data_IF_331952173604
#
_entry.id   IF_331952173604
#
_cell.length_a   1.000
_cell.length_b   1.000
_cell.length_c   1.000
_cell.angle_alpha   90.00
_cell.angle_beta   90.00
_cell.angle_gamma   90.00
#
_symmetry.space_group_name_H-M   'P 1'
#
loop_
_entity.id
_entity.type
_entity.pdbx_description
1 polymer ?
#
# COMPACT_ATOMS: atom_id res chain seq x y z
N UNK A 1 1.74 -11.70 -0.68
CA UNK A 1 2.94 -10.94 -1.47
C UNK A 1 2.16 -9.52 -2.27
N UNK A 2 0.58 -9.35 -2.70
CA UNK A 2 0.07 -9.10 -3.71
C UNK A 2 -0.12 -7.49 -3.18
N UNK A 3 -0.64 -7.44 -1.77
CA UNK A 3 -1.52 -6.50 -1.07
C UNK A 3 -0.14 -5.80 -0.98
N UNK A 4 1.54 -6.11 -0.59
CA UNK A 4 2.00 -5.20 -0.54
C UNK A 4 2.58 -3.94 -1.52
N UNK A 5 1.97 -4.33 -2.51
CA UNK A 5 2.40 -3.96 -4.05
C UNK A 5 1.80 -2.33 -4.00
N UNK A 6 0.51 -2.47 -3.45
CA UNK A 6 -0.55 -1.31 -3.30
C UNK A 6 0.07 -0.23 -2.05
N UNK A 7 0.68 -0.62 -1.10
CA UNK A 7 0.86 0.29 -0.15
C UNK A 7 1.94 1.37 -0.38
N UNK A 8 3.11 0.52 -0.68
CA UNK A 8 4.14 0.91 -1.58
C UNK A 8 4.33 2.07 -1.81
N UNK A 9 2.84 2.09 -2.77
CA UNK A 9 3.24 3.53 -3.34
C UNK A 9 2.25 4.77 -2.86
N UNK A 10 1.73 4.66 -1.81
CA UNK A 10 1.30 5.31 -0.74
C UNK A 10 2.25 5.88 -0.47
N UNK A 11 3.09 5.22 0.24
CA UNK A 11 5.02 5.69 0.88
C UNK A 11 5.73 6.22 -0.72
N UNK A 12 5.59 5.74 -1.77
CA UNK A 12 6.62 6.57 -2.99
C UNK A 12 5.54 7.94 -2.76
N UNK A 13 4.60 8.18 -2.66
CA UNK A 13 3.63 9.40 -2.94
C UNK A 13 3.77 10.67 -1.74
N UNK A 14 3.87 9.70 -0.49
CA UNK A 14 4.69 10.32 0.59
C UNK A 14 6.02 10.80 0.62
N UNK A 15 6.67 10.01 0.03
CA UNK A 15 8.30 10.66 0.05
C UNK A 15 8.47 11.32 -0.92
N UNK A 16 7.40 11.49 -2.08
CA UNK A 16 7.59 12.46 -3.33
C UNK A 16 7.12 14.11 -2.58
N UNK A 17 6.20 14.19 -1.23
CA UNK A 17 5.29 15.11 -0.80
C UNK A 17 6.43 15.77 -0.36
N UNK A 18 7.12 14.57 0.29
CA UNK A 18 8.12 15.17 1.88
C UNK A 18 9.79 15.82 0.84
N UNK A 19 9.58 15.22 -0.20
CA UNK A 19 10.78 15.97 -1.06
C UNK A 19 10.64 17.40 -1.33
N UNK A 20 8.92 17.39 -1.81
CA UNK A 20 8.75 19.11 -2.27
C UNK A 20 8.28 20.02 -1.24
N UNK A 21 8.16 19.44 -0.03
CA UNK A 21 7.42 20.52 1.10
C UNK A 21 9.49 20.95 1.37
N UNK A 22 10.14 19.90 1.18
CA UNK A 22 11.61 20.47 1.53
C UNK A 22 12.05 21.73 0.55
N UNK A 23 11.68 21.63 -0.58
CA UNK A 23 11.73 22.35 -2.02
C UNK A 23 11.58 23.34 -1.54
N UNK A 24 10.43 23.39 -0.98
CA UNK A 24 9.27 25.38 -0.82
C UNK A 24 9.82 25.52 0.50
N UNK A 25 9.88 24.90 1.69
CA UNK A 25 10.23 24.94 3.03
C UNK A 25 11.64 26.23 3.19
N UNK A 26 12.26 24.93 2.44
CA UNK A 26 13.92 25.16 2.78
C UNK A 26 14.94 26.65 2.00
N UNK A 27 14.06 27.59 1.22
CA UNK A 27 13.93 28.81 0.23
C UNK A 27 15.18 28.59 -0.67
N UNK A 28 15.09 27.73 -1.48
CA UNK A 28 15.73 26.91 -2.34
C UNK A 28 15.25 27.22 -3.54
N UNK A 29 13.76 27.81 -3.34
CA UNK A 29 12.96 28.45 -4.38
C UNK A 29 12.38 29.54 -3.90
N UNK A 30 12.75 30.51 -4.48
CA UNK A 30 12.15 32.28 -3.40
C UNK A 30 10.61 31.74 -3.91
N UNK A 31 10.06 32.51 -3.03
CA UNK A 31 8.34 32.84 -2.88
C UNK A 31 8.02 33.68 -4.14
N UNK A 32 8.66 34.87 -4.17
CA UNK A 32 8.91 35.72 -5.18
C UNK A 32 9.04 35.15 -6.79
N UNK A 33 9.37 34.59 -7.11
CA UNK A 33 9.84 33.55 -8.28
C UNK A 33 8.49 32.97 -8.50
N UNK A 34 7.87 33.03 -9.89
CA UNK A 34 7.03 32.47 -10.62
C UNK A 34 7.38 31.39 -10.40
N UNK A 35 8.39 30.45 -10.58
CA UNK A 35 8.56 29.43 -10.52
C UNK A 35 7.99 28.26 -9.32
N UNK A 36 7.62 29.54 -8.38
CA UNK A 36 7.32 28.71 -6.66
C UNK A 36 5.62 28.92 -6.87
N UNK A 37 4.45 29.10 -7.95
CA UNK A 37 3.32 28.57 -7.46
C UNK A 37 3.22 27.35 -8.52
N UNK A 38 4.13 26.70 -9.30
CA UNK A 38 4.22 25.42 -10.05
C UNK A 38 4.66 24.77 -9.49
N UNK A 39 5.63 24.67 -8.42
CA UNK A 39 5.89 23.66 -7.76
C UNK A 39 5.16 24.03 -6.05
N UNK A 40 4.61 24.59 -5.83
CA UNK A 40 3.30 24.33 -4.66
C UNK A 40 1.77 23.90 -5.33
N UNK A 41 1.68 24.49 -6.45
CA UNK A 41 0.52 23.11 -7.37
C UNK A 41 1.04 22.04 -7.58
N UNK A 42 2.00 21.52 -7.76
CA UNK A 42 2.43 20.21 -7.98
C UNK A 42 2.24 19.24 -6.41
N UNK A 43 3.38 20.36 -5.72
CA UNK A 43 2.79 19.70 -4.01
C UNK A 43 1.33 19.84 -3.49
N UNK A 44 0.80 20.35 -3.69
CA UNK A 44 -0.70 20.33 -3.57
C UNK A 44 -1.19 19.05 -4.27
N UNK A 45 -1.43 18.53 -5.70
CA UNK A 45 -1.65 17.31 -6.16
C UNK A 45 -1.54 16.35 -5.44
N UNK A 46 0.05 16.25 -5.29
CA UNK A 46 0.72 14.93 -4.56
C UNK A 46 0.38 14.47 -3.26
N UNK A 47 -0.46 15.83 -2.20
CA UNK A 47 -0.94 15.48 -1.38
C UNK A 47 -2.11 14.95 -1.41
N UNK A 48 -2.88 15.65 -2.56
CA UNK A 48 -4.45 14.95 -2.87
C UNK A 48 -4.01 13.29 -3.46
N UNK A 49 -2.92 13.26 -4.42
CA UNK A 49 -3.27 12.29 -4.94
C UNK A 49 -2.47 11.10 -3.63
N UNK A 50 -1.94 11.17 -2.42
CA UNK A 50 -1.46 10.49 -1.63
C UNK A 50 -2.69 9.90 -0.81
N UNK A 51 -3.46 11.31 -0.54
CA UNK A 51 -5.03 10.55 0.18
C UNK A 51 -6.13 9.94 -0.65
N UNK A 52 -5.98 10.11 -1.54
CA UNK A 52 -6.52 9.80 -2.78
C UNK A 52 -6.25 7.96 -2.76
N UNK A 53 -5.09 7.72 -3.08
CA UNK A 53 -4.28 6.39 -2.74
C UNK A 53 -4.33 5.74 -1.56
N UNK A 54 -4.39 6.50 -0.53
CA UNK A 54 -4.63 5.56 0.89
C UNK A 54 -6.07 5.44 1.46
N UNK A 55 -6.88 5.96 0.51
CA UNK A 55 -8.50 5.85 -0.04
C UNK A 55 -8.54 4.22 -0.31
N UNK A 56 -8.38 4.43 -1.85
CA UNK A 56 -8.23 3.19 -2.68
C UNK A 56 -7.59 2.01 -1.85
N UNK A 57 -6.67 1.91 -1.62
CA UNK A 57 -5.93 1.03 -0.15
C UNK A 57 -6.65 0.22 0.68
N UNK A 58 -7.94 1.48 1.15
CA UNK A 58 -8.98 1.10 2.30
C UNK A 58 -9.80 0.04 1.33
N UNK A 59 -10.00 0.31 0.25
CA UNK A 59 -11.43 -0.47 -0.74
C UNK A 59 -10.93 -1.72 -1.07
N UNK A 60 -9.62 -1.88 -1.12
CA UNK A 60 -9.55 -3.19 -1.38
C UNK A 60 -9.06 -4.10 -0.55
N UNK A 61 -8.86 -3.85 0.95
CA UNK A 61 -9.04 -4.37 2.15
C UNK A 61 -10.76 -5.52 2.21
N UNK A 62 -11.32 -5.02 1.44
CA UNK A 62 -12.37 -6.01 1.03
C UNK A 62 -12.83 -6.52 0.13
N UNK A 63 -11.65 -6.92 -0.66
CA UNK A 63 -11.45 -7.75 -1.72
C UNK A 63 -12.83 -7.88 -2.67
N UNK A 64 -13.74 -6.54 -3.11
CA UNK A 64 -14.77 -6.20 -3.86
C UNK A 64 -14.17 -6.50 -5.74
N UNK A 65 -13.16 -6.37 -5.46
CA UNK A 65 -12.54 -7.01 -7.14
C UNK A 65 -11.83 -7.77 -6.99
N UNK A 66 -11.31 -9.11 -7.76
CA UNK A 66 -10.50 -10.21 -7.80
C UNK A 66 -8.65 -9.37 -7.77
N UNK A 67 -8.10 -9.83 -6.23
CA UNK A 67 -7.51 -9.47 -5.75
C UNK A 67 -5.72 -9.49 -6.95
N UNK A 68 -5.57 -8.63 -7.79
CA UNK A 68 -4.36 -9.27 -8.10
C UNK A 68 -4.04 -9.02 -9.48
N UNK A 69 -4.87 -9.19 -10.03
CA UNK A 69 -5.19 -8.73 -11.42
C UNK A 69 -4.24 -7.64 -11.76
N UNK A 70 -3.51 -7.43 -13.07
CA UNK A 70 -2.65 -6.18 -13.24
C UNK A 70 -3.42 -4.99 -13.00
N UNK A 71 -4.68 -5.70 -13.74
CA UNK A 71 -5.67 -4.19 -13.88
C UNK A 71 -6.08 -3.34 -12.56
N UNK A 72 -5.98 -4.14 -11.61
CA UNK A 72 -6.16 -2.99 -9.95
C UNK A 72 -4.88 -2.17 -10.10
N UNK A 73 -3.85 -3.28 -9.86
CA UNK A 73 -3.02 -2.27 -9.88
C UNK A 73 -2.58 -0.78 -10.54
N UNK A 74 -3.07 -1.12 -12.18
CA UNK A 74 -2.85 0.17 -12.89
C UNK A 74 -4.33 1.08 -13.10
N UNK A 75 -5.31 0.58 -12.25
CA UNK A 75 -6.62 1.33 -11.32
C UNK A 75 -5.88 2.16 -11.07
N UNK A 76 -5.86 1.84 -9.55
CA UNK A 76 -4.93 2.68 -8.52
C UNK A 76 -3.80 3.56 -9.22
N UNK A 77 -3.26 2.89 -10.12
CA UNK A 77 -1.69 3.79 -10.43
C UNK A 77 -2.74 5.45 -11.35
N UNK A 78 -3.89 4.87 -12.52
CA UNK A 78 -4.07 5.77 -13.38
C UNK A 78 -5.17 6.63 -12.16
N UNK A 79 -5.78 5.84 -11.72
CA UNK A 79 -6.91 6.99 -10.61
C UNK A 79 -5.62 7.85 -9.98
N UNK A 80 -4.42 8.02 -9.12
CA UNK A 80 -3.88 8.64 -8.41
C UNK A 80 -3.17 9.72 -9.22
N UNK A 81 -2.55 9.21 -10.53
CA UNK A 81 -2.24 10.65 -11.21
C UNK A 81 -3.19 11.03 -11.92
N UNK A 82 -4.08 10.87 -12.04
CA UNK A 82 -5.80 11.51 -12.68
C UNK A 82 -6.12 12.80 -11.76
N UNK A 83 -6.15 11.96 -10.38
CA UNK A 83 -6.32 13.39 -9.18
C UNK A 83 -5.19 13.88 -9.25
N UNK A 84 -3.94 13.93 -9.04
CA UNK A 84 -2.86 14.35 -9.34
C UNK A 84 -2.43 15.62 -9.91
N UNK A 85 -2.83 15.31 -11.58
CA UNK A 85 -3.44 16.16 -12.51
C UNK A 85 -4.27 16.91 -12.61
N UNK A 86 -5.78 16.76 -11.80
CA UNK A 86 -6.63 17.63 -12.02
C UNK A 86 -6.15 18.59 -10.20
N UNK A 87 -5.83 17.86 -9.70
CA UNK A 87 -5.67 19.09 -8.66
C UNK A 87 -4.41 20.13 -8.62
N UNK A 88 -3.24 19.31 -9.44
CA UNK A 88 -2.34 20.11 -9.62
C UNK A 88 -2.61 21.35 -10.67
N UNK A 89 -3.36 20.82 -11.96
CA UNK A 89 -3.75 21.73 -12.89
C UNK A 89 -4.53 22.85 -12.01
N UNK A 90 -5.61 22.83 -11.45
CA UNK A 90 -6.49 23.46 -10.72
C UNK A 90 -5.58 24.30 -9.77
N UNK A 91 -4.98 23.96 -9.16
CA UNK A 91 -3.78 25.06 -8.37
C UNK A 91 -3.26 26.37 -9.36
N UNK A 92 -2.34 25.69 -9.87
CA UNK A 92 -1.50 26.24 -11.28
C UNK A 92 -2.47 27.37 -11.66
N UNK A 93 -3.63 27.01 -12.17
CA UNK A 93 -5.13 27.82 -12.56
C UNK A 93 -5.74 28.72 -12.11
N UNK A 94 -5.38 28.08 -10.60
CA UNK A 94 -6.10 29.08 -9.69
C UNK A 94 -4.60 30.51 -9.40
N UNK A 95 -3.72 30.08 -8.91
CA UNK A 95 -2.64 30.95 -9.02
C UNK A 95 -2.14 31.87 -9.75
N UNK A 96 -2.52 31.66 -11.59
CA UNK A 96 -2.76 32.37 -13.03
C UNK A 96 -3.97 33.26 -12.66
N UNK A 97 -5.07 32.55 -12.04
CA UNK A 97 -6.06 33.45 -12.59
C UNK A 97 -6.74 33.00 -13.81
N UNK A 98 -6.75 31.66 -14.16
CA UNK A 98 -7.18 31.32 -15.27
C UNK A 98 -8.46 31.25 -15.01
N UNK A 99 -9.21 31.87 -16.32
CA UNK A 99 -10.96 31.92 -16.28
C UNK A 99 -11.83 32.09 -15.22
N UNK A 100 -12.86 31.16 -14.43
CA UNK A 100 -13.54 31.17 -13.46
C UNK A 100 -12.67 31.16 -12.23
N UNK A 101 -11.62 30.51 -12.12
CA UNK A 101 -10.78 30.70 -11.17
C UNK A 101 -10.07 32.23 -10.42
N UNK A 102 -10.08 32.88 -9.48
CA UNK A 102 -9.84 33.82 -8.71
C UNK A 102 -9.35 33.47 -7.87
N UNK A 103 -8.00 34.54 -7.55
CA UNK A 103 -7.19 34.19 -7.36
C UNK A 103 -6.98 34.59 -5.90
N UNK A 104 -8.21 35.55 -5.02
CA UNK A 104 -8.21 36.26 -4.42
C UNK A 104 -9.70 35.69 -3.38
N UNK A 105 -10.68 34.78 -4.05
CA UNK A 105 -11.46 33.75 -3.91
C UNK A 105 -11.37 32.23 -4.20
N UNK A 106 -10.58 31.50 -3.77
CA UNK A 106 -9.87 29.94 -3.99
C UNK A 106 -10.77 29.21 -3.96
N UNK A 107 -12.50 29.28 -4.08
CA UNK A 107 -13.21 28.37 -3.56
C UNK A 107 -12.89 27.05 -3.83
N UNK A 108 -12.87 26.56 -5.24
CA UNK A 108 -12.93 25.85 -6.05
C UNK A 108 -11.70 24.56 -5.32
N UNK A 109 -10.39 25.46 -5.27
CA UNK A 109 -9.08 24.68 -4.64
C UNK A 109 -9.23 24.31 -2.95
N UNK A 110 -9.92 25.34 -2.64
CA UNK A 110 -10.49 25.37 -0.56
C UNK A 110 -11.53 23.54 -0.53
N UNK A 111 -12.43 23.65 -1.71
CA UNK A 111 -13.41 22.41 -1.82
C UNK A 111 -12.39 21.43 -2.08
N UNK A 112 -11.52 21.04 -3.39
CA UNK A 112 -11.14 20.19 -3.57
C UNK A 112 -9.45 19.58 -2.59
N UNK A 113 -8.94 20.40 -1.66
CA UNK A 113 -7.96 20.88 -1.01
C UNK A 113 -8.78 20.11 0.35
N UNK A 114 -9.67 20.93 1.15
CA UNK A 114 -9.69 20.26 2.40
C UNK A 114 -11.23 19.25 2.17
N UNK A 115 -12.02 19.61 1.65
CA UNK A 115 -13.14 18.55 1.74
C UNK A 115 -13.30 17.54 1.13
N UNK A 116 -12.64 17.59 0.05
CA UNK A 116 -12.28 16.06 -1.07
C UNK A 116 -11.11 15.36 -0.21
N UNK A 117 -10.36 15.69 0.39
CA UNK A 117 -9.10 14.70 0.98
C UNK A 117 -9.35 14.34 2.53
N UNK A 118 -10.48 15.30 2.90
CA UNK A 118 -11.17 15.18 4.71
C UNK A 118 -11.67 14.07 4.24
N UNK A 119 -12.51 14.05 3.05
CA UNK A 119 -13.89 13.02 3.09
C UNK A 119 -13.18 11.68 3.14
N UNK A 120 -11.70 11.62 2.06
CA UNK A 120 -10.79 10.73 1.68
C UNK A 120 -10.35 10.10 2.60
N UNK A 121 -9.60 10.62 3.74
CA UNK A 121 -9.54 10.08 5.00
C UNK A 121 -10.39 9.81 6.10
N UNK A 122 -11.82 10.32 5.83
CA UNK A 122 -12.83 10.35 6.62
C UNK A 122 -13.37 8.62 6.26
N UNK A 123 -13.67 8.48 4.95
CA UNK A 123 -14.22 7.05 4.20
C UNK A 123 -13.19 6.28 4.48
N UNK A 124 -12.23 6.70 4.32
CA UNK A 124 -10.78 5.61 4.69
C UNK A 124 -10.87 4.93 5.85
N UNK A 125 -10.93 6.14 6.88
CA UNK A 125 -10.85 5.67 7.98
C UNK A 125 -12.35 4.59 8.68
N UNK A 126 -13.23 4.88 8.14
CA UNK A 126 -14.94 4.00 8.89
C UNK A 126 -14.59 2.94 7.91
N UNK A 127 -14.02 2.52 6.87
CA UNK A 127 -13.66 1.20 5.89
C UNK A 127 -12.96 0.50 7.07
N UNK A 128 -11.73 1.27 7.48
CA UNK A 128 -10.47 0.37 8.22
C UNK A 128 -11.38 -0.12 9.56
N UNK A 129 -11.96 0.48 10.24
CA UNK A 129 -12.60 0.24 11.21
C UNK A 129 -13.94 -0.58 11.04
N UNK A 130 -14.40 -0.81 9.56
CA UNK A 130 -15.54 -2.02 9.16
C UNK A 130 -14.53 -2.82 9.33
N UNK A 131 -13.34 -3.21 8.57
CA UNK A 131 -12.85 -4.25 8.52
C UNK A 131 -12.44 -4.86 9.60
N UNK A 132 -11.83 -4.06 10.47
CA UNK A 132 -11.10 -4.75 11.51
C UNK A 132 -11.82 -5.51 12.60
N UNK A 133 -13.69 -4.49 12.22
CA UNK A 133 -14.43 -4.81 13.90
C UNK A 133 -15.19 -6.35 13.52
N UNK A 134 -15.29 -6.24 11.56
CA UNK A 134 -16.19 -7.56 11.35
C UNK A 134 -15.28 -8.54 10.75
N UNK A 135 -13.90 -8.69 10.35
CA UNK A 135 -13.33 -9.72 9.87
C UNK A 135 -11.89 -10.15 10.59
N UNK A 136 -11.76 -9.13 11.65
CA UNK A 136 -10.19 -9.62 12.23
C UNK A 136 -10.96 -9.85 13.60
N UNK A 137 -9.93 -11.02 14.39
CA UNK A 137 -10.25 -11.50 15.62
C UNK A 137 -9.41 -10.65 16.84
N UNK A 138 -8.26 -10.39 16.37
CA UNK A 138 -7.12 -9.72 17.38
C UNK A 138 -7.65 -7.82 17.04
N UNK A 139 -8.03 -7.52 17.77
CA UNK A 139 -8.44 -5.87 18.16
C UNK A 139 -7.26 -4.86 18.06
N UNK A 140 -6.22 -5.13 18.17
CA UNK A 140 -5.35 -4.54 18.58
C UNK A 140 -5.17 -3.47 17.66
N UNK A 141 -4.90 -3.85 16.03
CA UNK A 141 -4.79 -2.52 14.90
C UNK A 141 -5.75 -1.40 15.52
N UNK A 142 -7.18 -1.65 15.91
CA UNK A 142 -8.05 -0.88 16.36
C UNK A 142 -7.44 0.67 17.02
N UNK A 143 -6.27 0.40 18.24
CA UNK A 143 -5.67 0.89 18.52
C UNK A 143 -4.68 2.05 17.47
N UNK A 144 -3.65 1.32 16.86
CA UNK A 144 -3.41 2.28 15.71
C UNK A 144 -4.13 3.38 14.73
N UNK A 145 -5.15 2.76 14.51
CA UNK A 145 -6.27 3.62 13.81
C UNK A 145 -6.77 5.07 14.79
N UNK A 146 -6.97 4.90 15.99
CA UNK A 146 -7.24 6.13 16.82
C UNK A 146 -5.75 7.05 16.59
N UNK A 147 -4.83 6.25 17.32
CA UNK A 147 -3.40 7.16 17.64
C UNK A 147 -3.25 7.75 16.13
N UNK A 148 -3.37 7.19 14.86
CA UNK A 148 -2.94 7.60 13.73
C UNK A 148 -3.68 8.92 13.37
N UNK A 149 -5.47 8.81 14.07
CA UNK A 149 -6.26 10.11 13.77
C UNK A 149 -6.11 11.10 15.25
N UNK A 150 -5.60 11.23 16.07
CA UNK A 150 -5.38 11.61 16.84
C UNK A 150 -3.97 12.29 16.70
N UNK A 151 -2.90 11.40 16.02
CA UNK A 151 -1.50 12.37 15.44
C UNK A 151 -2.54 13.52 14.66
N UNK A 152 -2.89 12.85 13.78
CA UNK A 152 -3.13 13.79 12.59
C UNK A 152 -4.19 15.06 12.80
N UNK A 153 -5.06 15.39 13.36
CA UNK A 153 -5.50 15.66 13.99
C UNK A 153 -4.75 17.01 14.86
N UNK A 154 -4.23 16.37 15.69
CA UNK A 154 -3.24 17.45 16.56
C UNK A 154 -2.64 17.93 15.53
N UNK A 155 -1.87 17.55 14.68
CA UNK A 155 -0.59 18.08 13.74
C UNK A 155 -1.35 19.37 12.73
N UNK A 156 -2.92 18.75 12.38
CA UNK A 156 -3.55 20.04 11.90
C UNK A 156 -4.05 20.73 12.45
N UNK A 157 -4.17 20.70 14.10
CA UNK A 157 -4.50 22.08 15.07
C UNK A 157 -3.64 22.77 15.08
N UNK A 158 -2.32 22.34 15.15
CA UNK A 158 -1.08 22.95 15.35
C UNK A 158 -0.67 23.86 14.27
N UNK A 159 -1.15 23.41 12.85
CA UNK A 159 -0.47 24.04 11.54
C UNK A 159 -1.39 25.16 11.77
N UNK A 160 -2.63 24.86 11.77
CA UNK A 160 -4.27 26.10 11.21
C UNK A 160 -4.36 26.95 12.27
N UNK A 161 -4.44 26.50 13.62
CA UNK A 161 -4.63 27.48 15.28
C UNK A 161 -3.84 27.72 15.68
N UNK A 162 -2.46 27.15 16.29
CA UNK A 162 -1.50 27.28 16.59
C UNK A 162 -0.08 27.93 16.16
N UNK A 163 0.07 27.65 14.92
CA UNK A 163 1.29 28.43 14.49
C UNK A 163 1.81 29.43 14.72
N UNK A 164 0.69 30.53 14.62
CA UNK A 164 1.26 31.71 15.31
C UNK A 164 1.59 32.11 16.65
N UNK A 165 0.79 31.45 17.72
CA UNK A 165 0.92 31.53 18.42
C UNK A 165 2.35 31.00 19.37
N UNK A 166 3.04 29.86 18.39
CA UNK A 166 4.08 28.66 18.80
C UNK A 166 5.09 30.04 18.06
N UNK A 167 5.35 30.26 17.14
CA UNK A 167 6.15 31.17 16.20
C UNK A 167 6.56 33.15 17.41
N UNK A 168 5.75 33.01 18.10
CA UNK A 168 5.46 34.32 18.77
C UNK A 168 6.42 33.65 20.31
N UNK A 169 6.19 32.52 20.89
CA UNK A 169 6.40 32.14 21.76
C UNK A 169 7.81 31.50 21.60
N UNK A 170 8.34 31.12 20.40
CA UNK A 170 9.72 30.25 20.33
C UNK A 170 10.72 31.26 19.52
N UNK A 171 9.80 33.11 19.63
CA UNK A 171 10.92 34.25 18.91
C UNK A 171 10.87 34.20 17.58
N UNK A 172 10.16 33.60 17.25
CA UNK A 172 10.70 33.31 15.22
C UNK A 172 11.78 32.38 14.81
N UNK A 173 12.37 31.06 16.20
CA UNK A 173 12.94 30.55 15.83
C UNK A 173 12.24 29.15 15.17
N UNK A 174 11.26 28.89 15.88
CA UNK A 174 10.32 27.37 15.32
C UNK A 174 8.37 28.02 15.09
N UNK A 175 8.15 27.31 13.83
CA UNK A 175 6.64 27.50 13.54
C UNK A 175 5.95 26.32 13.70
N UNK A 176 4.88 26.39 13.22
CA UNK A 176 3.51 25.35 13.70
C UNK A 176 4.02 24.21 12.27
N UNK A 177 5.02 24.98 11.62
CA UNK A 177 5.04 23.86 10.79
C UNK A 177 6.07 22.47 11.08
N UNK A 178 7.09 23.17 12.02
CA UNK A 178 7.66 22.14 12.46
C UNK A 178 7.12 21.04 13.26
N UNK A 179 6.38 21.43 14.70
CA UNK A 179 5.78 20.22 14.89
C UNK A 179 4.27 19.50 14.34
N UNK A 180 3.72 20.19 13.30
CA UNK A 180 2.64 19.94 12.23
C UNK A 180 3.68 18.27 11.54
N UNK A 181 4.54 18.71 10.64
CA UNK A 181 5.07 17.55 10.34
C UNK A 181 5.82 16.12 11.03
N UNK A 182 6.38 17.13 12.16
CA UNK A 182 6.23 15.70 13.50
C UNK A 182 5.08 14.87 13.22
N UNK A 183 3.72 15.22 13.88
CA UNK A 183 2.16 14.79 14.31
C UNK A 183 2.05 14.20 12.97
N UNK A 184 2.71 14.81 11.28
CA UNK A 184 2.25 13.68 10.63
C UNK A 184 2.78 13.03 10.39
N UNK A 185 4.28 12.86 10.52
CA UNK A 185 5.21 11.77 10.41
C UNK A 185 4.23 10.54 11.41
N UNK A 186 4.38 10.77 12.61
CA UNK A 186 3.66 9.69 13.43
C UNK A 186 2.59 9.21 12.90
N UNK A 187 1.40 9.98 12.16
CA UNK A 187 0.61 9.61 11.45
C UNK A 187 0.64 8.55 10.58
N UNK A 188 1.27 8.92 10.28
CA UNK A 188 1.90 8.21 9.05
C UNK A 188 2.79 6.73 9.24
N UNK A 189 3.45 6.87 10.65
CA UNK A 189 4.00 5.49 10.84
C UNK A 189 2.59 5.14 11.33
N UNK A 190 1.87 5.45 12.12
CA UNK A 190 0.07 4.64 12.35
C UNK A 190 -0.18 3.99 11.66
N UNK A 191 -0.11 4.49 10.51
CA UNK A 191 -0.21 3.70 9.01
C UNK A 191 0.17 2.66 8.93
N UNK A 192 1.70 2.66 8.66
CA UNK A 192 2.13 1.36 8.61
C UNK A 192 2.71 0.79 9.79
N UNK A 193 1.96 0.87 10.71
CA UNK A 193 2.31 -0.17 11.74
C UNK A 193 1.08 -0.91 11.39
N UNK A 194 -0.41 -0.16 11.65
CA UNK A 194 -1.57 -0.71 11.19
C UNK A 194 -1.65 -1.65 10.32
N UNK A 195 -0.90 -1.55 8.89
CA UNK A 195 -0.86 -2.38 7.79
C UNK A 195 -0.06 -3.52 7.99
N UNK A 196 0.86 -3.44 9.32
CA UNK A 196 1.82 -4.31 9.10
C UNK A 196 1.44 -5.36 10.02
N UNK A 197 0.06 -4.78 10.73
CA UNK A 197 -0.08 -5.83 11.89
C UNK A 197 -1.31 -6.88 11.19
N UNK A 198 -1.64 -6.25 9.99
CA UNK A 198 -3.22 -6.79 9.16
C UNK A 198 -2.34 -7.76 8.42
N UNK A 199 -1.19 -7.26 7.63
CA UNK A 199 -0.19 -8.78 6.75
C UNK A 199 0.14 -9.36 7.46
N UNK A 200 0.41 -9.72 8.68
CA UNK A 200 1.09 -10.45 10.03
C UNK A 200 0.11 -11.89 9.57
N UNK A 201 -1.42 -11.86 9.80
CA UNK A 201 -2.07 -12.46 10.23
C UNK A 201 -1.86 -13.85 8.76
N UNK A 202 -2.58 -12.66 7.67
CA UNK A 202 -1.84 -13.25 6.29
C UNK A 202 -0.95 -14.44 6.17
N UNK A 203 0.36 -14.13 7.14
CA UNK A 203 1.33 -14.95 6.81
C UNK A 203 0.74 -16.51 7.34
N UNK A 204 0.51 -16.05 8.62
CA UNK A 204 0.41 -18.02 9.11
C UNK A 204 -0.49 -18.35 8.75
N UNK A 205 -1.70 -18.04 8.25
CA UNK A 205 -2.53 -18.88 7.50
C UNK A 205 -1.85 -19.51 6.40
N UNK A 206 -1.17 -18.79 5.72
CA UNK A 206 -0.05 -18.96 3.65
C UNK A 206 0.86 -20.46 4.70
N UNK A 207 1.27 -20.23 5.87
CA UNK A 207 2.30 -21.37 6.46
C UNK A 207 1.75 -22.87 6.76
N UNK A 208 -0.07 -22.77 7.05
CA UNK A 208 -0.61 -24.10 7.99
C UNK A 208 -1.20 -24.90 6.40
N UNK A 209 -0.93 -24.66 5.10
CA UNK A 209 -1.44 -25.56 4.20
C UNK A 209 -0.76 -26.68 3.75
N UNK A 210 0.69 -27.12 4.46
CA UNK A 210 1.88 -28.17 4.37
C UNK A 210 1.93 -28.98 6.00
N UNK A 211 0.97 -28.60 6.62
CA UNK A 211 0.89 -29.58 7.94
C UNK A 211 0.96 -31.01 7.25
N UNK A 212 2.01 -31.74 7.55
CA UNK A 212 2.24 -33.26 7.85
C UNK A 212 1.64 -33.91 6.44
N UNK A 213 2.31 -34.07 5.46
CA UNK A 213 2.79 -35.25 4.46
C UNK A 213 3.25 -35.98 4.95
N UNK A 214 4.10 -36.13 6.19
CA UNK A 214 5.37 -36.72 6.65
C UNK A 214 4.44 -37.78 7.93
N UNK A 215 3.54 -37.54 8.45
CA UNK A 215 2.52 -38.17 9.23
C UNK A 215 1.96 -39.44 8.74
N UNK A 216 1.41 -39.36 7.76
CA UNK A 216 0.69 -40.43 6.68
C UNK A 216 1.64 -41.39 6.09
N UNK A 217 2.90 -41.09 5.92
CA UNK A 217 3.59 -41.98 5.77
C UNK A 217 4.25 -42.81 6.84
N UNK A 218 4.56 -42.28 8.00
CA UNK A 218 4.92 -43.29 9.07
C UNK A 218 3.87 -44.41 9.26
N UNK A 219 2.42 -43.95 9.22
CA UNK A 219 1.76 -44.72 9.67
C UNK A 219 1.37 -45.98 8.55
N UNK A 220 1.94 -45.64 7.59
CA UNK A 220 1.14 -46.84 6.55
C UNK A 220 2.72 -47.38 6.25
N UNK A 221 4.36 -47.06 6.45
CA UNK A 221 5.26 -47.80 7.21
C UNK A 221 5.43 -48.90 7.81
N UNK A 222 4.71 -48.30 8.99
CA UNK A 222 4.77 -48.82 10.31
C UNK A 222 3.98 -51.02 10.20
N UNK A 223 2.62 -50.35 9.50
CA UNK A 223 2.15 -51.74 8.99
C UNK A 223 2.65 -52.84 8.34
N UNK A 224 3.07 -52.40 7.42
CA UNK A 224 3.84 -53.20 6.21
C UNK A 224 5.49 -54.08 6.86
N UNK A 225 5.40 -53.20 8.19
CA UNK A 225 6.57 -53.77 8.58
C UNK A 225 6.67 -54.42 9.96
N UNK A 226 5.39 -54.42 11.17
CA UNK A 226 4.85 -55.20 11.89
C UNK A 226 4.08 -56.47 11.15
N UNK A 227 3.57 -56.59 10.03
CA UNK A 227 2.89 -57.99 9.86
C UNK A 227 4.01 -59.18 9.08
N UNK A 228 4.70 -58.97 9.49
CA UNK A 228 5.79 -60.52 9.28
C UNK A 228 5.43 -61.54 9.74
N UNK A 229 4.41 -62.39 9.35
CA UNK A 229 3.91 -63.67 10.09
C UNK A 229 3.08 -64.46 9.06
N UNK A 230 2.94 -65.29 8.10
CA UNK A 230 2.64 -66.25 7.39
C UNK A 230 1.38 -65.75 6.39
N UNK A 231 1.37 -66.70 5.30
CA UNK A 231 0.71 -67.17 3.84
C UNK A 231 0.80 -65.83 3.08
N UNK A 232 1.40 -65.98 1.72
CA UNK A 232 1.37 -67.19 0.99
C UNK A 232 0.07 -66.83 -0.23
N UNK A 233 1.14 -67.47 -1.90
CA UNK A 233 0.31 -67.55 -2.93
C UNK A 233 0.50 -66.53 -3.89
N UNK A 234 1.48 -66.30 -4.68
CA UNK A 234 1.17 -66.36 -6.33
C UNK A 234 0.32 -65.21 -6.91
N UNK A 235 0.26 -64.49 -7.29
CA UNK A 235 0.31 -63.89 -8.86
C UNK A 235 0.92 -62.70 -9.69
N UNK A 236 2.28 -62.89 -10.42
CA UNK A 236 2.79 -62.02 -11.57
C UNK A 236 2.12 -62.68 -12.77
N UNK A 237 1.60 -61.95 -13.39
CA UNK A 237 2.15 -61.69 -14.88
C UNK A 237 0.62 -60.38 -15.32
N UNK A 238 0.96 -59.82 -16.23
CA UNK A 238 1.70 -59.13 -17.45
C UNK A 238 1.91 -57.98 -17.64
N UNK A 239 3.16 -57.52 -17.78
CA UNK A 239 3.60 -56.73 -19.03
C UNK A 239 2.85 -55.48 -19.43
N UNK A 240 3.37 -54.60 -19.80
CA UNK A 240 4.44 -54.02 -20.43
C UNK A 240 4.99 -52.46 -20.09
N UNK A 241 5.60 -51.93 -20.76
CA UNK A 241 6.45 -50.90 -21.16
C UNK A 241 7.69 -50.75 -20.49
N UNK A 242 9.17 -50.90 -20.28
CA UNK A 242 10.24 -49.96 -20.21
C UNK A 242 11.39 -51.32 -21.15
N UNK A 243 11.83 -49.28 -21.67
CA UNK A 243 12.83 -49.24 -22.93
C UNK A 243 13.88 -50.23 -22.63
N UNK A 244 14.46 -51.16 -23.22
CA UNK A 244 16.05 -51.90 -22.75
C UNK A 244 16.43 -52.51 -23.66
N UNK A 245 17.68 -52.46 -24.07
CA UNK A 245 18.84 -52.34 -24.78
C UNK A 245 19.73 -53.70 -25.65
N UNK A 246 20.37 -53.26 -26.53
CA UNK A 246 21.07 -54.46 -27.52
C UNK A 246 20.54 -55.57 -27.91
N UNK A 247 21.70 -56.00 -28.90
CA UNK A 247 23.14 -56.16 -29.21
C UNK A 247 23.53 -56.44 -30.56
N UNK A 248 24.93 -55.92 -30.66
CA UNK A 248 26.33 -56.20 -32.05
C UNK A 248 25.96 -56.94 -33.00
N UNK A 249 26.36 -56.05 -34.36
CA UNK A 249 27.11 -57.18 -35.03
C UNK A 249 27.14 -55.73 -36.58
N UNK A 250 28.61 -55.61 -37.55
CA UNK A 250 28.63 -54.43 -38.25
C UNK A 250 28.60 -55.07 -39.41
N UNK A 251 28.91 -54.23 -40.61
CA UNK A 251 29.27 -54.46 -42.20
C UNK A 251 28.71 -53.20 -42.80
N UNK A 252 30.01 -52.31 -43.79
CA UNK A 252 29.76 -51.51 -44.59
C UNK A 252 28.88 -51.82 -45.66
N UNK A 253 28.79 -50.25 -46.38
CA UNK A 253 29.31 -49.95 -47.59
C UNK A 253 28.15 -49.00 -48.51
N UNK A 254 28.40 -48.15 -48.69
CA UNK A 254 28.60 -46.84 -50.17
C UNK A 254 26.96 -46.85 -50.83
N UNK A 255 27.35 -45.45 -51.19
CA UNK A 255 26.77 -44.96 -52.62
C UNK A 255 25.14 -45.06 -52.84
N UNK A 256 24.39 -43.95 -53.59
CA UNK A 256 24.60 -43.42 -54.27
C UNK A 256 23.70 -42.05 -53.81
#
# INVERSE_FOLDING_TARGET
>A
MRRRKEIIMVFYLYMLVTIMDFLLTSGIIPTSSEVYQYFTGVHLGLISATFWCLLLNGFVGFQFAEDGTPLSLWSIRISSFVVFGAVSFLSIATFQGMGPFDRMKPVALWIAFFIFNGAAVLIYVILQIVLVVNTLDDRWPLGDIVFGIAFFAVGQMILYVFSLDICNFAKHYIDGLFFGTIATLLSVMMVYKYWDSITKEDLEFSVGSKQNVWEVKELLGEDEMAGGGLYGQQQQQQAHHGFGPGPYGPTNHYEY
#
